data_IF_338720044690
#
_entry.id   IF_338720044690
#
_cell.length_a   1.000
_cell.length_b   1.000
_cell.length_c   1.000
_cell.angle_alpha   90.00
_cell.angle_beta   90.00
_cell.angle_gamma   90.00
#
_symmetry.space_group_name_H-M   'P 1'
#
loop_
_entity.id
_entity.type
_entity.pdbx_description
1 polymer ?
#
# COMPACT_ATOMS: atom_id res chain seq x y z
N UNK A 1 -2.14 -5.35 -12.87
CA UNK A 1 -2.70 -6.06 -11.08
C UNK A 1 -1.71 -6.15 -10.15
N UNK A 2 -1.54 -5.95 -9.23
CA UNK A 2 -0.40 -6.20 -7.93
C UNK A 2 0.07 -7.12 -7.88
N UNK A 3 -0.57 -8.44 -8.30
CA UNK A 3 0.54 -9.26 -8.87
C UNK A 3 1.19 -9.66 -9.66
N UNK A 4 1.01 -8.74 -11.35
CA UNK A 4 1.83 -8.75 -12.60
C UNK A 4 3.48 -8.37 -12.39
N UNK A 5 4.55 -8.69 -12.82
CA UNK A 5 5.36 -8.35 -12.94
C UNK A 5 6.00 -6.68 -12.64
N UNK A 6 5.07 -5.91 -13.88
CA UNK A 6 5.00 -4.06 -13.21
C UNK A 6 4.29 -3.97 -12.52
N UNK A 7 3.44 -4.41 -11.72
CA UNK A 7 2.41 -3.97 -10.45
C UNK A 7 3.69 -3.95 -9.21
N UNK A 8 2.99 -2.17 -9.23
CA UNK A 8 3.60 -1.57 -7.71
C UNK A 8 3.63 -2.71 -6.33
N UNK A 9 3.03 -3.02 -6.33
CA UNK A 9 2.72 -4.69 -5.40
C UNK A 9 3.23 -5.78 -5.38
N UNK A 10 4.07 -6.06 -6.24
CA UNK A 10 4.64 -6.97 -7.09
C UNK A 10 5.24 -7.86 -5.72
N UNK A 11 6.26 -7.06 -5.37
CA UNK A 11 7.36 -7.40 -4.54
C UNK A 11 6.88 -7.83 -3.34
N UNK A 12 5.97 -7.37 -2.80
CA UNK A 12 5.14 -8.20 -1.39
C UNK A 12 3.66 -8.79 -1.54
N UNK A 13 2.90 -9.23 -2.95
CA UNK A 13 2.04 -10.26 -2.93
C UNK A 13 1.79 -11.06 -3.60
N UNK A 14 3.11 -11.32 -4.48
CA UNK A 14 3.55 -12.13 -5.96
C UNK A 14 3.18 -13.97 -5.00
N UNK A 15 4.01 -13.99 -3.54
CA UNK A 15 4.30 -14.84 -3.10
C UNK A 15 3.18 -15.48 -2.44
N UNK A 16 1.69 -14.87 -2.05
CA UNK A 16 0.92 -15.23 -1.27
C UNK A 16 0.33 -16.53 -2.42
N UNK A 17 0.20 -17.49 -1.26
CA UNK A 17 -0.22 -18.64 -1.73
C UNK A 17 -1.98 -18.44 -2.01
N UNK A 18 -2.41 -17.87 -1.08
CA UNK A 18 -4.13 -17.93 -1.91
C UNK A 18 -4.24 -16.72 -3.14
N UNK A 19 -3.81 -15.79 -3.28
CA UNK A 19 -3.61 -14.99 -4.04
C UNK A 19 -4.06 -13.49 -3.49
N UNK A 20 -3.72 -12.38 -3.92
CA UNK A 20 -4.21 -11.45 -3.24
C UNK A 20 -4.54 -10.17 -4.48
N UNK A 21 -5.63 -9.66 -4.55
CA UNK A 21 -6.06 -8.50 -5.36
C UNK A 21 -5.87 -7.31 -4.40
N UNK A 22 -4.92 -6.12 -5.23
CA UNK A 22 -4.46 -5.19 -3.88
C UNK A 22 -4.38 -3.69 -5.18
N UNK A 23 -4.50 -2.43 -5.01
CA UNK A 23 -4.22 -1.44 -5.15
C UNK A 23 -3.87 -0.65 -4.10
N UNK A 24 -2.17 0.48 -4.25
CA UNK A 24 -1.60 1.36 -3.78
C UNK A 24 -2.61 2.16 -3.78
N UNK A 25 -2.47 3.54 -2.98
CA UNK A 25 -2.51 4.62 -3.17
C UNK A 25 -1.69 6.06 -2.25
N UNK A 26 -1.26 6.88 -2.93
CA UNK A 26 -1.00 8.07 -2.16
C UNK A 26 -1.57 9.06 -2.31
N UNK A 27 -1.70 9.83 -0.99
CA UNK A 27 -2.88 11.06 -0.51
C UNK A 27 -1.87 12.69 0.18
N UNK A 28 -1.79 12.97 -1.20
CA UNK A 28 -1.23 14.24 -0.56
C UNK A 28 -1.86 15.58 0.00
N UNK A 29 -1.42 15.81 1.75
CA UNK A 29 -2.22 16.39 2.33
C UNK A 29 -2.34 18.22 2.61
N UNK A 30 -1.46 18.68 1.95
CA UNK A 30 -1.15 19.76 1.57
C UNK A 30 -1.13 20.68 0.17
N UNK A 31 -1.12 21.57 0.01
CA UNK A 31 -0.66 22.30 -1.22
C UNK A 31 0.94 23.12 -1.54
N UNK A 32 1.17 22.34 -2.74
CA UNK A 32 2.30 22.87 -3.34
C UNK A 32 2.20 24.31 -3.83
N UNK A 33 2.90 25.09 -3.61
CA UNK A 33 3.13 26.40 -4.46
C UNK A 33 3.76 26.37 -6.30
N UNK A 34 2.95 27.34 -6.42
CA UNK A 34 3.15 27.16 -7.99
C UNK A 34 5.00 27.01 -8.58
N UNK A 35 5.19 26.01 -8.87
CA UNK A 35 6.64 25.78 -9.17
C UNK A 35 7.33 24.55 -8.20
N UNK A 36 6.81 24.60 -6.95
CA UNK A 36 7.33 23.87 -5.84
C UNK A 36 7.11 22.38 -6.16
N UNK A 37 8.17 21.74 -6.39
CA UNK A 37 7.75 20.78 -6.32
C UNK A 37 8.22 19.58 -4.79
N UNK A 38 7.21 18.70 -4.71
CA UNK A 38 7.28 17.63 -3.13
C UNK A 38 8.45 16.62 -3.03
N UNK A 39 8.49 16.89 -1.83
CA UNK A 39 10.01 16.42 -1.30
C UNK A 39 9.84 15.87 -0.24
N UNK A 40 9.52 14.84 0.35
CA UNK A 40 9.71 14.28 1.82
C UNK A 40 9.88 14.36 2.88
N UNK A 41 11.74 14.49 2.20
CA UNK A 41 12.46 15.04 3.00
C UNK A 41 12.62 16.17 3.65
N UNK A 42 12.20 17.13 3.05
CA UNK A 42 11.99 18.75 3.36
C UNK A 42 11.11 19.04 3.82
N UNK A 43 10.23 18.09 4.07
CA UNK A 43 8.43 18.34 4.84
C UNK A 43 8.88 17.81 6.40
N UNK A 44 8.18 18.11 7.35
CA UNK A 44 7.69 18.16 8.57
C UNK A 44 7.02 16.41 8.02
N UNK A 45 6.83 15.50 9.06
CA UNK A 45 6.67 14.42 9.31
C UNK A 45 4.77 14.43 8.80
N UNK A 46 4.38 15.21 9.78
CA UNK A 46 3.15 15.56 9.54
C UNK A 46 2.30 16.36 8.33
N UNK A 47 2.92 16.87 7.60
CA UNK A 47 2.75 16.93 6.33
C UNK A 47 3.49 16.03 4.92
N UNK A 48 3.49 15.30 5.45
CA UNK A 48 3.87 13.99 4.64
C UNK A 48 2.92 13.30 3.75
N UNK A 49 2.61 12.60 3.16
CA UNK A 49 1.29 11.93 2.21
C UNK A 49 0.80 10.92 2.87
N UNK A 50 -0.21 10.70 2.95
CA UNK A 50 -0.94 9.39 3.03
C UNK A 50 -0.51 8.00 2.43
N UNK A 51 0.14 6.94 2.89
CA UNK A 51 0.12 5.93 1.98
C UNK A 51 -0.68 4.91 2.52
N UNK A 52 -1.52 4.22 1.51
CA UNK A 52 -2.80 3.35 1.73
C UNK A 52 -3.15 2.60 0.91
N UNK A 53 -3.78 1.41 1.04
CA UNK A 53 -3.70 0.25 0.71
C UNK A 53 -5.19 -0.66 0.17
N UNK A 54 -6.40 -0.88 -0.80
CA UNK A 54 -7.44 -1.74 -0.46
C UNK A 54 -7.06 -2.77 -1.16
N UNK A 55 -6.93 -4.40 0.03
CA UNK A 55 -7.30 -5.27 -0.84
C UNK A 55 -8.35 -6.47 -0.61
N UNK A 56 -8.58 -7.32 -1.33
CA UNK A 56 -9.17 -8.71 -1.07
C UNK A 56 -8.11 -9.88 -1.52
N UNK A 57 -8.69 -10.78 -0.45
CA UNK A 57 -8.67 -12.62 -0.70
C UNK A 57 -9.11 -13.24 0.24
N UNK A 58 -9.04 -14.75 -0.31
CA UNK A 58 -8.15 -15.20 -2.02
C UNK A 58 -9.13 -14.49 -3.37
N UNK A 59 -8.26 -14.51 -4.14
CA UNK A 59 -8.20 -13.50 -5.21
C UNK A 59 -9.68 -14.52 -6.19
N UNK A 60 -9.71 -16.07 -6.06
CA UNK A 60 -10.84 -16.68 -6.89
C UNK A 60 -12.34 -16.53 -6.08
N UNK A 61 -12.12 -16.97 -4.70
CA UNK A 61 -13.33 -16.78 -3.87
C UNK A 61 -13.30 -15.59 -2.45
N UNK A 62 -13.22 -14.70 -3.13
CA UNK A 62 -13.29 -13.58 -1.76
C UNK A 62 -14.02 -13.73 -0.75
N UNK A 63 -13.30 -13.57 0.79
CA UNK A 63 -13.99 -13.57 1.63
C UNK A 63 -13.50 -12.68 2.65
N UNK A 64 -12.37 -12.01 2.75
CA UNK A 64 -12.03 -10.10 3.13
C UNK A 64 -11.97 -9.65 2.71
N UNK A 65 -12.13 -8.72 2.69
CA UNK A 65 -11.77 -6.99 2.11
C UNK A 65 -10.72 -6.35 3.26
N UNK A 66 -10.00 -5.47 2.94
CA UNK A 66 -9.45 -4.85 4.02
C UNK A 66 -8.77 -3.02 2.92
N UNK A 67 -9.18 -2.18 3.42
CA UNK A 67 -8.73 -0.88 3.48
C UNK A 67 -7.98 -0.57 4.84
N UNK A 68 -6.64 -0.05 4.19
CA UNK A 68 -5.70 0.12 5.23
C UNK A 68 -5.21 1.59 4.87
N UNK A 69 -4.87 2.72 6.09
CA UNK A 69 -3.91 3.94 5.76
C UNK A 69 -3.10 3.76 6.81
N UNK A 70 -1.94 4.62 6.41
CA UNK A 70 -0.27 4.45 7.22
C UNK A 70 -0.92 6.47 6.93
N UNK A 71 -1.08 7.10 8.49
CA UNK A 71 -1.03 8.42 8.22
C UNK A 71 0.19 8.68 8.01
N UNK A 72 0.65 10.11 6.42
CA UNK A 72 1.85 10.66 7.42
C UNK A 72 2.92 9.69 6.70
N UNK A 73 2.75 7.92 6.28
CA UNK A 73 3.75 7.47 6.45
C UNK A 73 4.62 7.50 4.53
N UNK A 74 3.78 8.35 3.71
CA UNK A 74 4.89 9.04 2.74
C UNK A 74 6.14 9.91 2.29
N UNK A 75 7.26 8.55 2.15
CA UNK A 75 8.44 8.95 2.07
C UNK A 75 8.92 8.24 0.39
N UNK A 76 10.17 8.14 0.18
CA UNK A 76 10.81 7.75 -1.23
C UNK A 76 10.42 6.07 -0.28
N UNK A 77 9.87 5.36 -1.59
CA UNK A 77 9.93 3.89 -1.01
C UNK A 77 8.82 3.35 -0.07
N UNK A 78 8.87 4.22 0.84
CA UNK A 78 7.13 3.92 1.76
C UNK A 78 6.65 3.13 1.46
N UNK A 79 5.53 2.62 1.29
CA UNK A 79 4.09 1.46 1.18
C UNK A 79 3.62 0.92 2.83
N UNK A 80 2.11 0.98 2.79
CA UNK A 80 1.85 0.30 3.63
C UNK A 80 1.30 -1.75 2.97
N UNK A 81 1.94 -1.91 1.86
CA UNK A 81 2.08 -3.43 1.53
C UNK A 81 2.58 -4.88 2.31
N UNK A 82 3.49 -4.03 2.97
CA UNK A 82 3.89 -5.26 4.53
C UNK A 82 3.00 -5.42 5.28
N UNK A 83 2.46 -4.12 5.86
CA UNK A 83 1.42 -3.92 6.69
C UNK A 83 0.39 -5.24 6.20
N UNK A 84 -0.30 -4.45 4.86
CA UNK A 84 -1.31 -5.61 4.33
C UNK A 84 -1.03 -7.28 4.08
N UNK A 85 0.16 -7.23 3.49
CA UNK A 85 0.64 -8.66 3.61
C UNK A 85 0.44 -9.42 4.75
N UNK A 86 1.36 -8.52 5.92
CA UNK A 86 1.35 -9.69 7.34
C UNK A 86 -0.23 -9.61 7.74
N UNK A 87 -1.38 -8.93 7.97
CA UNK A 87 -2.66 -8.74 7.95
C UNK A 87 -2.96 -10.21 7.48
N UNK A 88 -3.22 -10.25 5.60
CA UNK A 88 -3.42 -10.86 5.19
C UNK A 88 -2.95 -12.29 5.22
N UNK A 89 -1.37 -12.42 5.84
CA UNK A 89 -0.98 -13.65 6.23
C UNK A 89 -1.34 -14.16 7.26
N UNK A 90 -1.82 -13.46 8.14
CA UNK A 90 -2.26 -13.74 9.63
C UNK A 90 -4.08 -14.52 9.26
N UNK A 91 -4.19 -14.16 8.39
CA UNK A 91 -6.27 -15.21 7.79
C UNK A 91 -6.14 -15.61 7.17
N UNK A 92 -4.65 -16.34 6.39
CA UNK A 92 -4.92 -17.20 5.30
C UNK A 92 -3.87 -17.39 4.95
N UNK A 93 -2.40 -17.67 5.32
CA UNK A 93 -1.51 -18.31 5.40
C UNK A 93 -1.83 -19.78 5.65
N UNK A 94 -0.91 -20.84 5.53
CA UNK A 94 -0.69 -22.14 5.91
C UNK A 94 -0.33 -21.98 7.46
N UNK A 95 -0.82 -22.37 8.48
CA UNK A 95 0.20 -22.85 9.50
C UNK A 95 1.08 -24.01 9.38
#
# INVERSE_FOLDING_TARGET
MANAPNGTGYKFFHTAPYGIAAKSGTSQVFSLKENQTYNAKMIPIRLRDHVFYTAFAPYKNPKVAVALILENGGSDGVTAAPVMRQIMDHLFAPQ
#
